data_IF_415400849023
#
_entry.id   IF_415400849023
#
_cell.length_a   1.000
_cell.length_b   1.000
_cell.length_c   1.000
_cell.angle_alpha   90.00
_cell.angle_beta   90.00
_cell.angle_gamma   90.00
#
_symmetry.space_group_name_H-M   'P 1'
#
loop_
_entity.id
_entity.type
_entity.pdbx_description
1 polymer ?
#
# COMPACT_ATOMS: atom_id res chain seq x y z
N UNK A 1 -25.33 -21.26 -6.56
CA UNK A 1 -24.18 -22.49 -5.30
C UNK A 1 -23.97 -21.20 -4.25
N UNK A 2 -23.97 -21.54 -3.32
CA UNK A 2 -23.47 -21.02 -1.91
C UNK A 2 -22.00 -21.57 -1.52
N UNK A 3 -20.72 -20.74 -1.52
CA UNK A 3 -19.77 -21.00 -0.91
C UNK A 3 -19.61 -21.94 0.72
N UNK A 4 -19.56 -22.97 1.17
CA UNK A 4 -19.71 -23.16 2.48
C UNK A 4 -18.24 -23.92 2.71
N UNK A 5 -17.43 -23.41 3.84
CA UNK A 5 -16.56 -23.87 4.54
C UNK A 5 -16.87 -24.88 5.28
N UNK A 6 -15.87 -26.44 5.55
CA UNK A 6 -16.69 -27.37 6.17
C UNK A 6 -15.21 -27.63 7.31
N UNK A 7 -15.64 -27.96 8.19
CA UNK A 7 -14.43 -28.88 9.05
C UNK A 7 -14.68 -30.30 9.78
N UNK A 8 -14.41 -30.98 9.58
CA UNK A 8 -14.85 -32.68 9.78
C UNK A 8 -13.66 -33.57 10.17
N UNK A 9 -14.10 -34.42 10.49
CA UNK A 9 -13.19 -35.74 10.65
C UNK A 9 -13.47 -36.79 9.44
N UNK A 10 -12.37 -37.33 9.08
CA UNK A 10 -12.39 -38.54 8.17
C UNK A 10 -12.59 -39.39 8.97
N UNK A 11 -12.59 -40.61 8.26
CA UNK A 11 -13.07 -41.74 8.47
C UNK A 11 -12.07 -42.45 9.48
N UNK A 12 -10.51 -42.07 9.37
CA UNK A 12 -9.87 -42.50 10.67
C UNK A 12 -9.22 -41.50 11.96
N UNK A 13 -10.74 -40.51 11.92
CA UNK A 13 -10.87 -39.86 13.17
C UNK A 13 -9.67 -38.61 13.07
N UNK A 14 -8.96 -38.23 11.95
CA UNK A 14 -8.02 -37.00 11.38
C UNK A 14 -8.78 -35.91 11.06
N UNK A 15 -8.51 -34.80 11.67
CA UNK A 15 -9.42 -33.44 11.56
C UNK A 15 -8.67 -33.29 9.94
N UNK A 16 -10.09 -32.83 9.48
CA UNK A 16 -9.88 -32.29 7.80
C UNK A 16 -10.58 -31.00 7.53
N UNK A 17 -10.45 -30.10 7.00
CA UNK A 17 -11.04 -28.80 6.96
C UNK A 17 -11.29 -28.49 5.13
N UNK A 18 -11.91 -27.96 4.70
CA UNK A 18 -11.69 -26.96 3.27
C UNK A 18 -13.25 -25.95 2.78
N UNK A 19 -13.11 -25.82 1.56
CA UNK A 19 -14.77 -25.25 1.27
C UNK A 19 -14.77 -26.11 -0.09
N UNK A 20 -16.01 -26.19 -0.36
CA UNK A 20 -16.57 -26.41 -1.31
C UNK A 20 -18.33 -25.94 -1.45
N UNK A 21 -18.43 -26.29 -3.33
CA UNK A 21 -19.85 -25.42 -3.40
C UNK A 21 -20.72 -26.13 -3.36
N UNK A 22 -21.91 -25.84 -2.66
CA UNK A 22 -23.21 -26.93 -2.31
C UNK A 22 -24.43 -25.83 -2.87
N UNK A 23 -25.19 -26.69 -3.08
CA UNK A 23 -26.88 -26.13 -3.30
C UNK A 23 -27.89 -25.82 -1.91
N UNK A 24 -26.75 -26.36 -1.06
CA UNK A 24 -27.41 -26.32 0.43
C UNK A 24 -26.71 -27.11 1.42
N UNK A 25 -26.64 -26.56 2.64
CA UNK A 25 -26.07 -27.11 3.65
C UNK A 25 -26.54 -28.78 3.62
N UNK A 26 -27.58 -29.36 3.64
CA UNK A 26 -27.82 -30.82 3.43
C UNK A 26 -27.17 -31.21 1.92
N UNK A 27 -27.05 -30.98 0.90
CA UNK A 27 -26.42 -31.27 0.17
C UNK A 27 -24.66 -31.36 0.19
N UNK A 28 -24.38 -30.33 1.07
CA UNK A 28 -23.15 -30.26 1.46
C UNK A 28 -22.88 -31.74 2.21
N UNK A 29 -23.65 -31.96 3.43
CA UNK A 29 -23.14 -33.14 4.51
C UNK A 29 -23.30 -34.20 3.02
N UNK A 30 -24.24 -34.71 2.32
CA UNK A 30 -24.43 -35.71 1.84
C UNK A 30 -23.65 -36.20 0.61
N UNK A 31 -22.61 -34.55 0.15
CA UNK A 31 -21.45 -35.01 -0.65
C UNK A 31 -20.36 -35.36 -0.03
N UNK A 32 -19.96 -34.85 1.36
CA UNK A 32 -18.67 -34.99 2.42
C UNK A 32 -19.28 -36.15 2.99
N UNK A 33 -20.51 -37.15 3.02
CA UNK A 33 -20.11 -38.13 3.78
C UNK A 33 -20.17 -39.42 2.53
N UNK A 34 -20.38 -39.18 1.05
CA UNK A 34 -19.82 -39.90 0.18
C UNK A 34 -18.17 -40.02 0.16
N UNK A 35 -17.43 -38.90 0.81
CA UNK A 35 -15.68 -39.22 0.68
C UNK A 35 -15.68 -39.59 1.86
N UNK A 36 -16.56 -39.66 2.34
CA UNK A 36 -16.02 -40.35 4.03
C UNK A 36 -16.01 -39.69 5.21
N UNK A 37 -16.38 -38.41 4.87
CA UNK A 37 -15.87 -37.47 6.00
C UNK A 37 -16.99 -36.85 6.58
N UNK A 38 -17.04 -36.60 8.26
CA UNK A 38 -17.91 -36.77 9.25
C UNK A 38 -17.56 -35.03 9.29
N UNK A 39 -18.85 -34.11 9.25
CA UNK A 39 -18.59 -32.52 9.37
C UNK A 39 -19.15 -32.35 10.74
N UNK A 40 -18.51 -31.67 11.53
CA UNK A 40 -18.58 -31.24 12.96
C UNK A 40 -18.81 -29.84 12.79
N UNK A 41 -18.55 -29.11 12.02
CA UNK A 41 -18.65 -27.46 12.00
C UNK A 41 -19.13 -27.10 10.21
N UNK A 42 -19.80 -26.50 10.50
CA UNK A 42 -20.47 -26.22 9.09
C UNK A 42 -20.70 -23.91 9.19
N UNK A 43 -20.04 -23.70 8.45
CA UNK A 43 -19.97 -22.03 8.24
C UNK A 43 -20.67 -21.81 6.69
N UNK A 44 -21.48 -20.90 6.34
CA UNK A 44 -21.58 -20.55 5.34
C UNK A 44 -20.83 -19.13 5.47
N UNK A 45 -20.74 -19.34 4.40
CA UNK A 45 -19.82 -18.05 3.77
C UNK A 45 -20.61 -17.11 2.84
N UNK A 46 -21.52 -16.42 4.19
CA UNK A 46 -22.43 -15.83 3.17
C UNK A 46 -22.08 -14.31 2.00
N UNK A 47 -21.62 -14.68 0.63
CA UNK A 47 -21.88 -13.40 0.06
C UNK A 47 -23.47 -12.73 0.08
N UNK A 48 -23.52 -11.26 0.12
CA UNK A 48 -24.46 -10.75 0.80
C UNK A 48 -25.45 -10.76 0.19
N UNK A 49 -26.54 -10.57 1.37
CA UNK A 49 -28.07 -9.80 0.90
C UNK A 49 -29.32 -10.91 1.27
N UNK A 50 -29.83 -11.10 1.67
CA UNK A 50 -31.65 -10.89 1.97
C UNK A 50 -31.66 -11.22 3.15
N UNK A 51 -32.93 -10.82 4.25
CA UNK A 51 -33.36 -11.20 5.72
C UNK A 51 -34.69 -11.89 4.89
N UNK A 52 -34.91 -13.11 5.51
CA UNK A 52 -36.15 -13.44 5.65
C UNK A 52 -36.15 -14.04 7.86
N UNK A 53 -37.02 -13.50 8.47
CA UNK A 53 -37.74 -14.58 9.70
C UNK A 53 -38.48 -15.44 9.36
N UNK A 54 -38.42 -16.19 10.57
CA UNK A 54 -39.01 -16.26 11.66
C UNK A 54 -38.70 -18.00 12.20
N UNK A 55 -39.18 -18.67 12.95
CA UNK A 55 -39.30 -17.82 14.24
C UNK A 55 -38.47 -18.63 15.52
N UNK A 56 -38.62 -18.20 17.20
CA UNK A 56 -38.20 -18.92 17.82
C UNK A 56 -38.55 -20.25 18.51
N UNK A 57 -37.35 -21.11 19.07
CA UNK A 57 -38.32 -21.73 20.12
C UNK A 57 -36.88 -22.06 21.36
N UNK A 58 -37.76 -21.56 22.62
CA UNK A 58 -37.28 -21.51 23.56
C UNK A 58 -36.65 -22.59 24.20
N UNK A 59 -35.31 -22.94 25.11
CA UNK A 59 -35.20 -23.29 26.60
C UNK A 59 -33.15 -23.32 27.09
N UNK A 60 -33.27 -22.27 27.90
CA UNK A 60 -32.41 -22.58 28.66
C UNK A 60 -30.58 -23.16 29.22
N UNK A 61 -30.24 -21.68 29.05
CA UNK A 61 -28.78 -22.10 29.77
C UNK A 61 -27.85 -21.19 29.60
N UNK A 62 -27.49 -20.08 30.64
CA UNK A 62 -26.24 -19.21 30.62
C UNK A 62 -24.92 -19.80 30.16
N UNK A 63 -24.35 -20.33 29.08
CA UNK A 63 -22.97 -20.67 28.91
C UNK A 63 -22.20 -19.73 28.71
N UNK A 64 -21.49 -19.46 29.38
CA UNK A 64 -20.44 -18.27 29.40
C UNK A 64 -19.67 -18.20 28.02
N UNK A 65 -19.94 -17.17 27.23
CA UNK A 65 -19.39 -16.78 25.98
C UNK A 65 -17.87 -16.70 26.31
N UNK A 66 -16.92 -17.94 26.18
CA UNK A 66 -15.56 -17.79 25.96
C UNK A 66 -15.69 -17.02 24.75
N UNK A 67 -15.49 -15.84 24.39
CA UNK A 67 -14.56 -14.53 23.69
C UNK A 67 -13.58 -15.56 23.14
N UNK A 68 -13.29 -16.48 22.48
CA UNK A 68 -12.04 -16.80 21.25
C UNK A 68 -12.27 -15.84 19.98
N UNK A 69 -11.98 -14.58 20.58
CA UNK A 69 -11.45 -14.30 19.01
C UNK A 69 -10.77 -14.72 18.43
N UNK A 70 -10.59 -15.89 17.67
CA UNK A 70 -9.56 -16.12 16.79
C UNK A 70 -9.27 -15.25 15.57
N UNK A 71 -9.06 -14.18 15.76
CA UNK A 71 -8.23 -12.96 15.00
C UNK A 71 -7.33 -13.23 14.70
N UNK A 72 -7.52 -14.90 13.53
CA UNK A 72 -6.29 -14.91 12.67
C UNK A 72 -4.97 -13.31 12.44
N UNK A 73 -4.70 -13.19 13.27
CA UNK A 73 -3.58 -12.24 12.79
C UNK A 73 -2.30 -12.42 11.64
N UNK A 74 -2.20 -13.79 11.28
CA UNK A 74 -1.63 -14.11 9.97
C UNK A 74 -2.16 -13.27 8.92
N UNK A 75 -3.60 -13.26 8.39
CA UNK A 75 -4.71 -12.76 7.54
C UNK A 75 -4.82 -11.23 7.84
N UNK A 76 -3.96 -10.47 8.49
CA UNK A 76 -4.02 -9.59 8.82
C UNK A 76 -2.70 -8.79 8.25
N UNK A 77 -1.64 -9.42 7.98
CA UNK A 77 0.07 -9.16 7.81
C UNK A 77 -0.04 -9.56 6.36
N UNK A 78 -0.94 -10.35 5.77
CA UNK A 78 -0.57 -10.84 4.32
C UNK A 78 -0.97 -9.62 3.56
N UNK A 79 0.25 -8.66 2.89
CA UNK A 79 0.47 -7.82 2.48
C UNK A 79 0.98 -8.21 1.06
N UNK A 80 0.01 -7.48 -0.36
CA UNK A 80 0.27 -7.53 -1.14
C UNK A 80 1.50 -6.75 -1.63
N UNK A 81 2.89 -6.95 -2.06
CA UNK A 81 3.77 -6.09 -2.77
C UNK A 81 3.47 -5.44 -3.90
N UNK A 82 3.94 -4.48 -3.95
CA UNK A 82 3.43 -3.81 -5.59
C UNK A 82 4.21 -3.96 -6.70
N UNK A 83 5.23 -5.19 -6.63
CA UNK A 83 5.82 -6.17 -7.24
C UNK A 83 4.92 -7.14 -8.06
N UNK A 84 4.49 -7.57 -6.74
CA UNK A 84 2.88 -8.94 -7.39
C UNK A 84 1.90 -8.14 -8.33
N UNK A 85 1.22 -6.88 -7.84
CA UNK A 85 0.80 -6.32 -8.98
C UNK A 85 1.34 -6.04 -9.99
N UNK A 86 2.71 -5.59 -10.42
CA UNK A 86 3.01 -5.09 -11.68
C UNK A 86 3.00 -6.63 -12.58
N UNK A 87 3.51 -7.55 -11.87
CA UNK A 87 3.59 -8.79 -12.44
C UNK A 87 2.26 -9.37 -12.79
N UNK A 88 1.50 -9.40 -12.40
CA UNK A 88 -0.38 -9.62 -12.31
C UNK A 88 -0.52 -8.88 -13.47
N UNK A 89 -0.58 -7.79 -13.20
CA UNK A 89 -0.72 -6.42 -14.45
C UNK A 89 -0.30 -6.97 -16.00
N UNK A 90 0.85 -7.26 -15.98
CA UNK A 90 1.78 -7.43 -17.19
C UNK A 90 1.38 -8.88 -17.74
N UNK A 91 0.65 -9.93 -16.86
CA UNK A 91 0.46 -11.04 -16.73
C UNK A 91 -0.72 -11.64 -17.72
N UNK A 92 -1.57 -10.21 -17.14
CA UNK A 92 -3.01 -9.90 -17.55
C UNK A 92 -2.98 -9.43 -18.66
N UNK A 93 -2.27 -8.23 -18.89
CA UNK A 93 -2.01 -7.76 -20.51
C UNK A 93 -1.71 -8.61 -21.48
N UNK A 94 -0.71 -9.48 -21.21
CA UNK A 94 0.10 -10.71 -22.51
C UNK A 94 -1.06 -11.69 -22.39
N UNK A 95 -2.01 -12.13 -21.56
CA UNK A 95 -3.26 -13.15 -22.13
C UNK A 95 -4.17 -12.33 -22.60
N UNK A 96 -4.58 -10.84 -22.52
CA UNK A 96 -5.86 -10.12 -22.91
C UNK A 96 -5.11 -10.12 -24.59
N UNK A 97 -4.23 -10.08 -24.77
CA UNK A 97 -3.25 -9.71 -26.01
C UNK A 97 -3.22 -10.83 -27.16
N UNK A 98 -3.20 -11.98 -26.04
CA UNK A 98 -2.92 -13.11 -26.83
C UNK A 98 -4.96 -13.41 -27.03
N UNK A 99 -5.80 -12.86 -26.76
CA UNK A 99 -7.05 -12.55 -27.11
C UNK A 99 -7.89 -13.77 -26.11
N UNK A 100 -7.40 -14.28 -25.12
CA UNK A 100 -7.65 -14.99 -23.74
C UNK A 100 -8.81 -14.05 -23.33
N UNK A 101 -10.12 -14.46 -23.03
CA UNK A 101 -11.02 -14.09 -22.58
C UNK A 101 -10.87 -13.75 -21.03
N UNK A 102 -11.57 -12.59 -20.51
CA UNK A 102 -10.86 -11.57 -19.76
C UNK A 102 -11.01 -12.41 -18.32
N UNK A 103 -11.79 -12.82 -18.01
CA UNK A 103 -13.21 -14.11 -16.76
C UNK A 103 -11.73 -15.21 -16.89
N UNK A 104 -11.30 -15.44 -18.16
CA UNK A 104 -10.90 -16.89 -17.78
C UNK A 104 -8.97 -16.65 -17.57
N UNK A 105 -8.85 -15.20 -18.45
CA UNK A 105 -7.48 -15.15 -17.67
C UNK A 105 -7.51 -14.82 -16.17
N UNK A 106 -8.65 -14.10 -15.96
CA UNK A 106 -8.60 -13.61 -14.23
C UNK A 106 -8.40 -15.16 -13.43
N UNK A 107 -8.98 -15.92 -13.70
CA UNK A 107 -9.08 -17.29 -13.33
C UNK A 107 -7.69 -17.80 -13.14
N UNK A 108 -7.15 -18.33 -14.41
CA UNK A 108 -6.04 -18.46 -14.71
C UNK A 108 -4.65 -17.61 -13.84
N UNK A 109 -4.52 -16.11 -13.66
CA UNK A 109 -3.87 -15.90 -12.53
C UNK A 109 -4.37 -15.96 -11.25
N UNK A 110 -5.86 -15.66 -10.63
CA UNK A 110 -5.95 -16.17 -9.71
C UNK A 110 -5.16 -17.46 -9.07
N UNK A 111 -5.82 -18.48 -10.10
CA UNK A 111 -4.91 -19.98 -9.16
C UNK A 111 -3.47 -19.84 -9.24
N UNK A 112 -3.17 -19.06 -9.80
CA UNK A 112 -1.44 -18.60 -10.03
C UNK A 112 -1.26 -17.65 -8.86
N UNK A 113 -1.87 -17.37 -7.90
CA UNK A 113 -0.90 -16.76 -7.08
C UNK A 113 -0.48 -16.57 -5.83
N UNK A 114 0.45 -16.95 -5.50
CA UNK A 114 1.48 -17.56 -3.82
C UNK A 114 0.35 -16.58 -2.59
N UNK A 115 -0.09 -15.23 -2.91
CA UNK A 115 -0.62 -14.58 -1.95
C UNK A 115 -1.95 -15.12 -2.04
N UNK A 116 -2.76 -15.49 -1.16
CA UNK A 116 -4.21 -15.46 -0.79
C UNK A 116 -4.97 -14.58 -0.93
N UNK A 117 -4.50 -13.01 -0.38
CA UNK A 117 -4.74 -11.75 -0.42
C UNK A 117 -5.32 -11.56 -1.76
N UNK A 118 -4.23 -11.40 -2.38
CA UNK A 118 -4.86 -11.57 -3.84
C UNK A 118 -5.25 -12.70 -5.04
N UNK A 119 -5.01 -13.54 -4.81
CA UNK A 119 -6.00 -14.43 -4.75
C UNK A 119 -7.33 -14.08 -4.63
N UNK A 120 -7.83 -13.95 -3.46
CA UNK A 120 -9.33 -13.92 -3.14
C UNK A 120 -9.98 -12.45 -3.48
N UNK A 121 -8.88 -11.98 -3.69
CA UNK A 121 -9.33 -10.38 -4.85
C UNK A 121 -9.46 -10.71 -5.72
N UNK A 122 -8.67 -11.33 -6.72
CA UNK A 122 -8.79 -11.41 -8.26
C UNK A 122 -10.09 -12.51 -8.42
N UNK A 123 -10.24 -13.75 -7.87
CA UNK A 123 -11.25 -14.59 -7.68
C UNK A 123 -12.49 -13.41 -7.44
N UNK A 124 -12.67 -12.63 -6.71
CA UNK A 124 -13.98 -11.72 -6.37
C UNK A 124 -14.00 -10.45 -7.53
N UNK A 125 -12.94 -10.54 -7.84
CA UNK A 125 -13.09 -9.49 -9.40
C UNK A 125 -13.47 -10.19 -10.36
N UNK A 126 -12.71 -11.49 -10.98
CA UNK A 126 -13.54 -12.58 -12.06
C UNK A 126 -14.69 -12.54 -11.64
N UNK A 127 -15.65 -12.56 -10.41
CA UNK A 127 -16.62 -13.10 -10.23
C UNK A 127 -17.72 -12.17 -10.87
N UNK A 128 -17.40 -11.01 -10.41
CA UNK A 128 -18.25 -9.41 -10.76
C UNK A 128 -18.18 -9.11 -12.50
N UNK A 129 -16.96 -9.38 -12.72
CA UNK A 129 -17.18 -9.52 -14.55
C UNK A 129 -17.51 -10.63 -14.73
N UNK A 130 -17.89 -11.46 -14.73
CA UNK A 130 -18.81 -12.65 -14.99
C UNK A 130 -19.87 -12.35 -14.79
N UNK A 131 -20.57 -11.33 -13.74
CA UNK A 131 -21.67 -10.96 -13.47
C UNK A 131 -22.01 -9.51 -14.50
N UNK A 132 -20.81 -9.42 -15.34
CA UNK A 132 -21.24 -7.98 -16.17
C UNK A 132 -20.70 -6.77 -15.80
N UNK A 133 -20.04 -6.74 -14.30
CA UNK A 133 -19.49 -5.65 -14.37
C UNK A 133 -18.52 -4.73 -14.62
N UNK A 134 -18.15 -3.89 -14.76
CA UNK A 134 -17.00 -3.70 -15.31
C UNK A 134 -16.06 -3.65 -14.99
N UNK A 135 -14.44 -4.09 -15.41
CA UNK A 135 -13.24 -4.55 -14.67
C UNK A 135 -13.04 -3.30 -13.91
N UNK A 136 -12.88 -2.07 -14.54
CA UNK A 136 -12.42 -1.17 -13.66
C UNK A 136 -12.99 -0.24 -12.55
N UNK A 137 -14.73 -0.80 -12.49
CA UNK A 137 -15.45 -0.48 -11.42
C UNK A 137 -14.99 -1.74 -10.39
N UNK A 138 -14.83 -2.95 -10.80
CA UNK A 138 -14.76 -3.91 -9.81
C UNK A 138 -13.13 -3.23 -8.82
N UNK A 139 -12.32 -3.41 -9.89
CA UNK A 139 -10.99 -2.80 -9.35
C UNK A 139 -10.75 -1.62 -8.62
N UNK A 140 -11.48 -0.66 -8.35
CA UNK A 140 -12.13 0.12 -7.59
C UNK A 140 -12.79 0.14 -6.02
N UNK A 141 -12.82 -1.10 -6.33
CA UNK A 141 -13.20 -1.29 -4.63
C UNK A 141 -12.58 -1.80 -3.68
N UNK A 142 -11.27 -1.74 -4.21
CA UNK A 142 -9.98 -2.20 -3.79
C UNK A 142 -8.48 -1.23 -4.10
N UNK A 143 -8.64 -0.16 -3.46
CA UNK A 143 -7.76 1.14 -3.80
C UNK A 143 -6.40 0.73 -3.33
N UNK A 144 -6.80 0.17 -2.42
CA UNK A 144 -4.69 -0.46 -1.62
C UNK A 144 -4.04 -0.64 -2.77
N UNK A 145 -4.70 -1.74 -3.50
CA UNK A 145 -3.96 -2.74 -4.73
C UNK A 145 -4.31 -1.83 -6.15
N UNK A 146 -5.17 -1.38 -6.48
CA UNK A 146 -5.74 -0.80 -7.79
C UNK A 146 -5.74 0.72 -7.61
N UNK A 147 -4.77 1.69 -7.44
CA UNK A 147 -4.73 3.14 -7.12
C UNK A 147 -5.51 3.79 -8.38
N UNK A 148 -6.26 5.29 -7.83
CA UNK A 148 -6.91 5.94 -9.03
C UNK A 148 -6.19 5.75 -10.39
N UNK A 149 -5.32 6.23 -10.57
CA UNK A 149 -4.86 6.06 -12.05
C UNK A 149 -4.61 4.61 -12.72
N UNK A 150 -4.09 3.52 -11.70
CA UNK A 150 -4.34 2.36 -12.52
C UNK A 150 -6.20 2.19 -12.58
N UNK A 151 -6.69 2.62 -11.88
CA UNK A 151 -8.39 2.00 -12.29
C UNK A 151 -8.54 3.39 -14.02
N UNK A 152 -8.47 4.61 -13.65
CA UNK A 152 -8.65 5.06 -14.65
C UNK A 152 -8.24 4.50 -15.89
N UNK A 153 -6.98 4.29 -16.00
CA UNK A 153 -6.10 3.81 -17.14
C UNK A 153 -7.36 2.62 -17.58
N UNK A 154 -7.47 1.36 -17.00
CA UNK A 154 -8.69 0.34 -17.27
C UNK A 154 -9.79 0.57 -17.71
N UNK A 155 -10.26 1.69 -16.92
CA UNK A 155 -11.69 2.51 -17.11
C UNK A 155 -11.75 3.10 -18.62
N UNK A 156 -10.97 3.74 -19.16
CA UNK A 156 -10.42 4.46 -20.73
C UNK A 156 -9.94 2.91 -21.36
N UNK A 157 -9.37 2.17 -21.33
CA UNK A 157 -8.98 1.07 -21.85
C UNK A 157 -10.12 0.43 -22.23
N UNK A 158 -11.17 0.01 -21.20
CA UNK A 158 -12.43 -0.81 -21.77
C UNK A 158 -13.51 -0.21 -22.37
N UNK A 159 -13.31 1.21 -21.94
CA UNK A 159 -14.70 2.26 -22.98
C UNK A 159 -14.38 2.05 -24.62
N UNK A 160 -12.60 2.66 -24.17
CA UNK A 160 -12.29 2.77 -25.85
C UNK A 160 -11.75 1.03 -27.00
N UNK A 161 -12.42 0.10 -25.82
CA UNK A 161 -12.09 -1.66 -26.18
C UNK A 161 -10.18 -1.50 -26.72
N UNK A 162 -9.67 -1.24 -25.95
CA UNK A 162 -8.01 -1.44 -26.23
C UNK A 162 -7.02 -1.51 -24.85
N UNK A 163 -8.10 -2.43 -24.33
CA UNK A 163 -7.64 -2.69 -22.93
C UNK A 163 -6.64 -3.90 -22.83
N UNK A 164 -6.12 -4.53 -24.05
CA UNK A 164 -4.62 -5.12 -24.26
C UNK A 164 -3.39 -3.89 -24.10
N UNK A 165 -3.70 -2.96 -24.95
CA UNK A 165 -2.20 -2.12 -25.36
C UNK A 165 -2.57 -1.07 -23.99
N UNK A 166 -3.74 -0.94 -23.49
CA UNK A 166 -3.89 0.11 -21.92
C UNK A 166 -2.94 -1.02 -20.76
N UNK A 167 -3.34 -2.49 -20.44
CA UNK A 167 -2.56 -3.14 -19.83
C UNK A 167 -1.10 -3.20 -20.14
N UNK A 168 -0.79 -3.26 -21.13
CA UNK A 168 0.62 -3.64 -21.05
C UNK A 168 1.42 -2.38 -21.34
N UNK A 169 0.84 -0.96 -21.22
CA UNK A 169 1.12 0.05 -20.98
C UNK A 169 1.51 0.47 -19.42
N UNK A 170 -0.05 0.21 -18.65
CA UNK A 170 0.02 0.11 -17.16
C UNK A 170 1.09 -0.72 -16.43
N UNK A 171 1.66 -1.81 -16.99
CA UNK A 171 2.61 -2.85 -16.46
C UNK A 171 4.15 -2.22 -16.92
N UNK A 172 3.96 -1.88 -18.10
CA UNK A 172 5.56 -0.75 -18.69
C UNK A 172 5.48 0.56 -17.45
N UNK A 173 4.40 0.86 -16.85
CA UNK A 173 4.52 2.08 -16.07
C UNK A 173 4.77 1.64 -14.59
N UNK A 174 4.49 0.21 -14.06
CA UNK A 174 4.48 0.43 -12.69
C UNK A 174 5.69 -0.36 -12.41
N UNK A 175 6.26 -0.81 -14.10
CA UNK A 175 8.03 -1.53 -13.59
C UNK A 175 8.90 -0.61 -13.34
N UNK A 176 8.82 0.55 -14.52
CA UNK A 176 9.73 1.90 -14.20
C UNK A 176 9.13 2.51 -13.16
N UNK A 177 8.19 2.75 -12.43
CA UNK A 177 7.61 3.02 -10.99
C UNK A 177 9.03 1.84 -9.89
N UNK A 178 8.95 0.72 -10.27
CA UNK A 178 9.69 -0.78 -9.54
C UNK A 178 11.06 -0.35 -9.08
N UNK A 179 11.06 0.10 -10.37
CA UNK A 179 13.14 0.31 -10.76
C UNK A 179 13.27 1.61 -10.29
N UNK A 180 12.41 2.58 -10.43
CA UNK A 180 13.12 4.09 -9.98
C UNK A 180 13.12 3.93 -8.31
N UNK A 181 12.06 3.51 -7.87
CA UNK A 181 12.08 3.45 -6.37
C UNK A 181 13.04 2.37 -5.55
N UNK A 182 13.03 1.18 -6.34
CA UNK A 182 14.74 0.14 -5.90
C UNK A 182 15.92 1.12 -6.18
N UNK A 183 16.04 1.75 -7.23
CA UNK A 183 17.08 2.42 -7.26
C UNK A 183 17.49 3.32 -6.34
N UNK A 184 16.22 4.26 -6.32
CA UNK A 184 16.40 5.23 -4.99
C UNK A 184 16.70 4.70 -3.30
N UNK A 185 15.84 3.67 -3.17
CA UNK A 185 15.81 2.86 -2.41
C UNK A 185 17.57 2.61 -1.50
N UNK A 186 18.18 1.93 -2.83
CA UNK A 186 19.50 0.92 -2.62
C UNK A 186 20.24 2.29 -2.95
N UNK A 187 20.33 3.89 -3.13
CA UNK A 187 21.16 4.52 -3.17
C UNK A 187 21.73 5.24 -1.64
N UNK A 188 20.25 5.32 -1.02
CA UNK A 188 19.95 5.58 0.54
C UNK A 188 20.48 4.58 1.31
N UNK A 189 20.44 3.39 1.39
CA UNK A 189 20.71 2.37 1.82
C UNK A 189 22.26 3.04 2.19
N UNK A 190 23.47 3.31 2.08
CA UNK A 190 24.51 3.36 2.30
C UNK A 190 24.80 4.82 3.29
N UNK A 191 24.47 5.80 2.69
CA UNK A 191 24.21 6.92 3.57
C UNK A 191 23.63 6.86 4.64
N UNK A 192 22.12 5.95 5.04
CA UNK A 192 21.41 6.11 6.25
C UNK A 192 22.37 4.40 7.05
N UNK A 193 23.43 4.13 6.51
CA UNK A 193 23.99 2.85 7.39
C UNK A 193 25.49 3.43 7.99
N UNK A 194 26.02 4.64 7.33
CA UNK A 194 26.96 5.74 7.66
C UNK A 194 26.69 6.34 8.38
N UNK A 195 25.65 7.30 8.72
CA UNK A 195 24.76 7.82 9.47
C UNK A 195 24.62 7.35 10.94
N UNK A 196 23.78 6.01 10.86
CA UNK A 196 23.43 5.08 12.23
C UNK A 196 25.08 4.43 12.81
N UNK A 197 26.23 4.28 12.09
CA UNK A 197 27.00 3.86 12.68
C UNK A 197 27.56 5.40 13.40
N UNK A 198 27.77 6.19 12.36
CA UNK A 198 28.97 7.63 12.83
C UNK A 198 28.03 8.20 13.95
N UNK A 199 26.31 7.99 14.16
CA UNK A 199 26.09 8.72 15.29
C UNK A 199 26.26 7.46 16.23
N UNK A 200 26.20 6.36 16.50
CA UNK A 200 26.37 5.35 17.88
C UNK A 200 27.94 5.51 18.16
N UNK A 201 28.77 5.79 17.29
CA UNK A 201 30.21 5.93 17.64
C UNK A 201 30.30 7.26 18.27
N UNK A 202 29.83 8.38 17.85
CA UNK A 202 29.49 9.69 18.18
C UNK A 202 28.99 9.81 19.63
N UNK A 203 28.29 9.22 19.46
CA UNK A 203 27.29 8.62 20.94
C UNK A 203 28.48 8.10 21.84
N UNK A 204 28.57 6.81 21.54
CA UNK A 204 29.56 6.57 22.74
C UNK A 204 31.03 7.01 23.09
N UNK A 205 31.57 8.13 22.10
CA UNK A 205 32.62 9.39 22.42
C UNK A 205 32.28 10.40 23.33
N UNK A 206 30.94 11.00 23.22
CA UNK A 206 30.38 11.97 24.17
C UNK A 206 29.91 11.29 25.45
N UNK A 207 29.59 10.34 25.46
CA UNK A 207 28.87 9.72 26.39
C UNK A 207 30.11 9.27 27.85
N UNK A 208 30.83 8.28 26.85
CA UNK A 208 31.87 7.81 27.64
C UNK A 208 33.02 8.56 28.14
N UNK A 209 33.48 9.15 26.88
CA UNK A 209 35.12 9.43 26.38
C UNK A 209 35.24 11.21 26.88
N UNK A 210 34.40 11.68 26.73
CA UNK A 210 34.50 13.73 27.17
C UNK A 210 34.34 13.50 28.41
N UNK A 211 33.78 13.17 29.37
CA UNK A 211 33.43 13.02 30.42
C UNK A 211 34.59 12.74 31.42
N UNK A 212 35.45 11.89 31.19
CA UNK A 212 36.43 11.72 31.17
C UNK A 212 37.99 12.34 30.98
N UNK A 213 37.74 12.80 29.83
CA UNK A 213 38.77 14.44 29.47
C UNK A 213 38.74 15.41 30.26
N UNK A 214 37.43 15.49 30.85
CA UNK A 214 36.67 17.19 31.22
C UNK A 214 37.15 16.57 32.41
N UNK A 215 36.96 15.85 33.42
CA UNK A 215 37.16 15.62 34.51
C UNK A 215 38.72 15.84 35.07
N UNK A 216 39.65 15.75 33.96
CA UNK A 216 41.38 16.19 34.14
C UNK A 216 41.60 17.00 34.02
N UNK A 217 40.64 18.08 32.84
CA UNK A 217 40.98 19.73 32.90
C UNK A 217 40.35 20.56 34.40
N UNK A 218 39.18 19.68 34.80
CA UNK A 218 39.14 20.61 36.27
C UNK A 218 39.92 20.39 37.04
N UNK A 219 40.81 18.94 37.62
CA UNK A 219 41.67 18.91 38.49
C UNK A 219 42.69 20.19 38.08
N UNK A 220 42.99 20.44 37.15
CA UNK A 220 44.49 21.19 36.35
C UNK A 220 43.81 22.79 36.85
N UNK A 221 42.78 23.12 37.68
CA UNK A 221 42.28 24.47 37.41
C UNK A 221 42.91 25.41 36.68
N UNK A 222 42.08 25.22 34.99
CA UNK A 222 42.67 25.94 34.14
C UNK A 222 40.73 26.71 33.90
N UNK A 223 40.81 27.98 33.41
CA UNK A 223 39.29 28.17 32.75
C UNK A 223 38.96 27.46 31.72
N UNK A 224 38.22 26.63 31.61
CA UNK A 224 37.72 26.31 30.33
C UNK A 224 37.64 27.10 28.84
N UNK A 225 37.87 27.27 27.67
CA UNK A 225 37.40 28.27 26.81
C UNK A 225 36.06 27.85 26.39
N UNK A 226 35.25 28.54 25.62
CA UNK A 226 34.16 28.78 25.29
C UNK A 226 33.21 27.07 24.33
N UNK A 227 34.74 26.55 23.51
CA UNK A 227 34.41 25.72 22.65
C UNK A 227 34.34 24.55 23.66
N UNK A 228 35.05 24.26 24.27
CA UNK A 228 34.91 23.29 25.28
C UNK A 228 33.62 23.16 26.37
N UNK A 229 33.30 24.21 26.70
CA UNK A 229 31.98 23.92 27.63
C UNK A 229 31.07 23.53 26.59
N UNK A 230 30.95 24.35 25.74
CA UNK A 230 29.53 24.10 24.48
C UNK A 230 29.73 22.37 24.43
N UNK A 231 30.82 22.13 24.16
CA UNK A 231 31.33 20.06 23.87
C UNK A 231 30.90 19.31 25.10
N UNK A 232 31.27 20.03 26.68
CA UNK A 232 30.75 19.50 27.67
C UNK A 232 29.41 19.49 28.15
N UNK A 233 28.57 20.46 27.69
CA UNK A 233 27.17 20.66 27.83
C UNK A 233 26.55 19.94 27.14
N UNK A 234 26.95 19.71 25.31
CA UNK A 234 26.21 18.69 24.66
C UNK A 234 26.98 17.56 25.12
N UNK A 235 27.66 16.95 25.10
CA UNK A 235 28.02 15.64 26.43
C UNK A 235 27.04 15.15 27.68
N UNK A 236 27.34 16.59 28.12
CA UNK A 236 26.17 16.49 29.72
C UNK A 236 24.64 15.67 29.54
N UNK A 237 24.41 16.69 27.89
CA UNK A 237 22.91 16.34 27.69
C UNK A 237 22.28 15.17 26.98
N UNK A 238 23.79 14.73 26.26
CA UNK A 238 23.96 13.25 25.73
C UNK A 238 24.02 12.07 26.74
N UNK A 239 24.75 12.19 27.93
CA UNK A 239 24.81 11.30 28.75
C UNK A 239 23.54 11.12 30.01
N UNK A 240 23.66 12.31 30.29
CA UNK A 240 22.47 12.55 31.18
C UNK A 240 20.92 12.19 30.65
N UNK A 241 20.56 12.54 29.82
CA UNK A 241 19.37 12.87 29.10
C UNK A 241 19.13 12.33 27.70
N UNK A 242 19.84 10.77 27.55
CA UNK A 242 19.47 10.11 26.00
C UNK A 242 18.02 9.41 26.35
N UNK A 243 17.91 9.53 28.05
CA UNK A 243 16.80 8.28 28.28
C UNK A 243 15.31 9.46 27.89
N UNK A 244 15.46 10.97 27.65
CA UNK A 244 14.17 11.82 27.12
C UNK A 244 14.75 12.08 25.68
N UNK A 245 15.77 12.43 25.33
CA UNK A 245 16.17 12.77 23.98
C UNK A 245 15.78 11.39 22.93
N UNK A 246 16.38 10.32 23.17
CA UNK A 246 15.58 9.61 22.23
C UNK A 246 13.88 9.14 22.31
N UNK A 247 13.14 9.11 23.46
CA UNK A 247 11.88 9.16 23.44
C UNK A 247 10.98 10.03 22.71
N UNK A 248 12.01 11.84 23.21
CA UNK A 248 11.68 12.96 23.23
C UNK A 248 11.62 13.13 20.91
N UNK A 249 12.93 12.39 20.91
CA UNK A 249 12.98 12.90 18.93
C UNK A 249 12.00 11.69 18.49
N UNK A 250 12.07 10.75 19.03
CA UNK A 250 11.01 9.85 18.30
C UNK A 250 9.72 10.15 18.60
N UNK A 251 9.37 11.07 19.51
CA UNK A 251 7.89 11.72 19.78
C UNK A 251 7.94 13.11 18.56
N UNK A 252 8.69 13.56 18.88
CA UNK A 252 9.24 14.89 17.99
C UNK A 252 8.63 14.36 16.45
N UNK A 253 9.70 13.42 16.29
CA UNK A 253 9.30 12.64 14.94
C UNK A 253 7.73 12.38 14.63
N UNK A 254 7.25 11.64 15.58
CA UNK A 254 5.80 11.43 15.04
C UNK A 254 5.14 12.70 15.10
N UNK A 255 4.54 13.48 16.23
CA UNK A 255 4.32 14.95 15.90
C UNK A 255 4.41 15.57 14.91
N UNK A 256 6.05 16.02 14.20
CA UNK A 256 6.03 16.53 13.19
C UNK A 256 5.95 15.44 11.61
N UNK A 257 5.73 14.64 12.05
CA UNK A 257 4.80 13.35 10.87
C UNK A 257 3.75 13.61 11.04
N UNK A 258 3.00 13.96 11.75
CA UNK A 258 1.65 13.92 12.16
C UNK A 258 0.88 15.47 11.33
N UNK A 259 2.00 16.56 11.91
CA UNK A 259 1.94 18.06 11.69
C UNK A 259 1.60 18.02 9.35
N UNK A 260 2.89 17.35 9.25
CA UNK A 260 3.28 17.10 7.92
C UNK A 260 2.09 16.55 7.16
N UNK A 261 1.19 16.01 7.68
CA UNK A 261 0.18 15.13 7.02
C UNK A 261 -1.07 16.26 6.56
N UNK A 262 -0.71 16.96 7.77
CA UNK A 262 -2.13 17.83 7.66
C UNK A 262 -2.00 19.12 6.35
N UNK A 263 -3.17 19.70 6.08
CA UNK A 263 -2.74 20.26 4.87
C UNK A 263 -2.28 21.80 4.77
N UNK A 264 -2.26 22.38 6.12
CA UNK A 264 -1.56 23.38 5.99
C UNK A 264 -0.23 22.69 6.12
N UNK A 265 0.68 21.75 7.02
CA UNK A 265 1.66 21.64 6.85
C UNK A 265 2.48 20.74 5.57
N UNK A 266 1.19 19.84 4.98
CA UNK A 266 1.99 19.66 3.18
C UNK A 266 2.54 21.08 2.30
N UNK A 267 1.50 21.90 2.55
CA UNK A 267 1.83 23.33 1.47
C UNK A 267 3.29 24.01 1.94
N UNK A 268 3.21 23.86 3.30
CA UNK A 268 4.66 24.71 3.95
C UNK A 268 5.64 23.75 3.24
N UNK A 269 4.99 22.61 3.71
CA UNK A 269 6.92 21.77 3.54
C UNK A 269 6.82 21.41 1.86
N UNK A 270 5.91 21.74 1.08
CA UNK A 270 6.22 21.23 -0.45
C UNK A 270 7.10 23.01 -0.95
N UNK A 271 6.25 24.01 -0.29
CA UNK A 271 6.77 24.82 -1.12
C UNK A 271 8.04 25.41 -0.27
N UNK A 272 8.79 24.86 0.78
CA UNK A 272 10.26 24.80 0.81
C UNK A 272 11.04 23.96 0.56
N UNK A 273 10.58 22.84 -0.04
CA UNK A 273 11.35 21.63 -1.39
C UNK A 273 11.22 22.47 -2.13
N UNK A 274 10.71 23.43 -2.40
CA UNK A 274 10.90 23.87 -4.19
C UNK A 274 12.08 24.82 -4.27
N UNK A 275 11.77 25.46 -2.78
CA UNK A 275 12.99 26.91 -2.06
C UNK A 275 13.96 26.12 -2.26
N UNK A 276 14.75 24.99 -1.76
CA UNK A 276 15.70 24.92 -1.21
C UNK A 276 17.05 24.70 -2.19
N UNK A 277 18.10 25.12 -2.05
CA UNK A 277 18.94 25.32 -3.32
C UNK A 277 19.29 23.94 -3.89
N UNK A 278 19.75 23.19 -3.06
CA UNK A 278 19.91 21.53 -3.69
C UNK A 278 18.71 20.73 -4.19
N UNK A 279 17.80 20.62 -3.31
CA UNK A 279 16.20 19.79 -3.26
C UNK A 279 15.66 20.28 -4.17
N UNK A 280 15.53 21.61 -4.62
CA UNK A 280 14.17 22.69 -5.47
C UNK A 280 14.66 21.76 -6.23
N UNK A 281 15.52 22.36 -7.68
CA UNK A 281 16.00 21.82 -8.85
C UNK A 281 15.52 20.27 -9.08
N UNK A 282 16.21 19.42 -8.08
CA UNK A 282 15.70 18.24 -7.94
C UNK A 282 14.62 17.57 -8.17
N UNK A 283 13.39 18.10 -7.57
CA UNK A 283 12.16 18.29 -6.78
C UNK A 283 11.28 18.53 -8.02
N UNK A 284 11.80 19.58 -8.71
CA UNK A 284 11.19 20.41 -10.41
C UNK A 284 11.03 19.29 -11.37
N UNK A 285 12.63 18.50 -11.35
CA UNK A 285 12.97 17.49 -12.28
C UNK A 285 12.14 16.36 -12.51
N UNK A 286 12.03 16.04 -11.17
CA UNK A 286 11.82 14.60 -10.98
C UNK A 286 10.25 14.32 -11.58
N UNK A 287 9.41 16.06 -10.61
CA UNK A 287 8.00 16.45 -10.88
C UNK A 287 7.39 16.38 -12.16
N UNK A 288 8.36 17.43 -12.90
CA UNK A 288 8.05 17.19 -14.72
C UNK A 288 8.48 16.17 -15.24
N UNK A 289 8.95 14.92 -15.19
CA UNK A 289 9.56 13.72 -15.68
C UNK A 289 8.39 13.10 -15.31
N UNK A 290 8.30 12.80 -13.78
CA UNK A 290 6.63 12.31 -13.72
C UNK A 290 5.45 12.33 -14.01
N UNK A 291 4.93 13.70 -14.70
CA UNK A 291 3.88 14.89 -14.76
C UNK A 291 3.98 14.31 -16.55
N UNK A 292 5.18 14.36 -17.34
CA UNK A 292 5.34 14.29 -18.72
C UNK A 292 5.39 12.86 -18.76
N UNK A 293 5.80 11.59 -18.04
CA UNK A 293 5.64 10.32 -18.61
C UNK A 293 4.13 10.14 -18.04
N UNK A 294 3.44 10.50 -16.76
CA UNK A 294 1.78 9.81 -17.05
C UNK A 294 0.83 10.20 -17.48
N UNK A 295 1.26 11.60 -18.12
CA UNK A 295 0.66 12.43 -18.73
C UNK A 295 0.77 11.94 -20.36
N UNK A 296 1.78 11.57 -20.96
CA UNK A 296 1.95 10.77 -21.89
C UNK A 296 1.50 9.20 -21.73
N UNK A 297 1.26 8.72 -21.38
CA UNK A 297 0.54 6.70 -20.82
C UNK A 297 -0.38 7.19 -20.69
N UNK A 298 -1.14 8.30 -20.40
CA UNK A 298 -2.93 8.30 -20.30
C UNK A 298 -3.37 8.69 -21.85
N UNK A 299 -2.09 9.83 -22.11
CA UNK A 299 -3.24 10.20 -23.56
C UNK A 299 -2.85 9.32 -24.70
N UNK A 300 -1.58 8.45 -24.35
CA UNK A 300 -1.47 7.37 -25.69
C UNK A 300 -2.24 6.80 -25.56
N UNK A 301 -3.00 5.83 -23.98
CA UNK A 301 -3.95 5.01 -23.76
C UNK A 301 -5.21 5.55 -24.66
N UNK A 302 -5.56 6.85 -24.61
CA UNK A 302 -6.53 7.69 -25.41
C UNK A 302 -7.37 8.01 -24.41
N UNK A 303 -6.84 8.23 -23.06
CA UNK A 303 -7.47 9.26 -22.10
C UNK A 303 -7.74 10.36 -21.95
N UNK A 304 -9.08 11.04 -22.05
CA UNK A 304 -9.34 12.40 -22.35
C UNK A 304 -8.38 13.72 -22.11
N UNK A 305 -7.95 14.37 -22.25
CA UNK A 305 -7.01 15.28 -22.37
C UNK A 305 -7.50 15.80 -20.72
N UNK A 306 -8.69 16.28 -20.42
CA UNK A 306 -8.82 17.02 -19.34
C UNK A 306 -8.75 16.12 -17.92
N UNK A 307 -9.37 14.49 -18.19
CA UNK A 307 -9.38 13.61 -17.48
C UNK A 307 -8.05 13.37 -16.93
N UNK A 308 -6.95 12.89 -18.24
CA UNK A 308 -5.64 12.70 -17.80
C UNK A 308 -4.87 13.95 -16.74
N UNK A 309 -5.43 15.21 -16.84
CA UNK A 309 -4.64 16.06 -15.98
C UNK A 309 -5.22 15.86 -14.72
N UNK A 310 -6.28 16.14 -14.58
CA UNK A 310 -6.84 15.60 -13.30
C UNK A 310 -6.27 14.57 -12.06
N UNK A 311 -6.48 13.87 -13.08
CA UNK A 311 -5.34 12.29 -12.54
C UNK A 311 -3.93 12.74 -12.14
N UNK A 312 -3.29 13.02 -13.47
CA UNK A 312 -1.96 13.45 -13.44
C UNK A 312 -1.50 14.51 -11.97
N UNK A 313 -2.20 15.26 -11.93
CA UNK A 313 -2.43 15.91 -10.89
C UNK A 313 -2.19 15.45 -9.40
N UNK A 314 -2.88 13.98 -9.24
CA UNK A 314 -2.33 13.70 -8.03
C UNK A 314 -1.33 12.57 -7.85
N UNK A 315 -0.59 13.02 -8.78
CA UNK A 315 0.81 11.65 -9.33
C UNK A 315 2.01 12.70 -8.94
N UNK A 316 1.64 13.95 -8.96
CA UNK A 316 3.05 15.16 -8.33
C UNK A 316 3.31 14.95 -7.14
N UNK A 317 2.84 14.47 -6.17
CA UNK A 317 2.90 14.41 -4.68
C UNK A 317 3.46 16.08 -4.85
N UNK A 318 2.91 17.01 -4.55
CA UNK A 318 3.64 18.05 -4.33
C UNK A 318 2.51 19.10 -4.81
N UNK A 319 1.52 19.79 -3.42
CA UNK A 319 0.58 20.55 -3.48
C UNK A 319 1.37 21.75 -4.29
N UNK A 320 2.13 22.55 -4.38
CA UNK A 320 2.27 23.66 -5.28
C UNK A 320 1.87 22.94 -6.65
N UNK A 321 2.57 22.07 -6.90
CA UNK A 321 2.94 21.37 -8.35
C UNK A 321 1.38 20.94 -8.91
N UNK A 322 0.88 20.77 -7.89
CA UNK A 322 -1.01 20.07 -7.92
C UNK A 322 -1.56 21.46 -8.55
N UNK A 323 -0.97 22.76 -7.83
CA UNK A 323 -2.48 23.74 -8.01
C UNK A 323 -1.73 24.65 -9.48
N UNK A 324 -0.70 24.01 -10.05
CA UNK A 324 -0.27 24.74 -11.11
C UNK A 324 -0.93 24.11 -12.42
N UNK A 325 -0.93 22.57 -12.13
CA UNK A 325 -1.89 21.53 -13.35
C UNK A 325 -3.09 21.79 -13.25
N UNK A 326 -4.13 22.30 -11.68
CA UNK A 326 -5.46 22.19 -11.92
C UNK A 326 -5.74 23.67 -12.63
N UNK A 327 -4.91 25.22 -12.98
CA UNK A 327 -4.84 25.65 -13.16
C UNK A 327 -4.48 25.71 -15.03
N UNK A 328 -3.43 25.48 -15.11
CA UNK A 328 -3.47 24.60 -16.45
C UNK A 328 -4.75 23.84 -17.04
N UNK A 329 -5.05 22.63 -16.41
CA UNK A 329 -6.77 21.99 -16.68
C UNK A 329 -7.96 23.27 -17.15
N UNK A 330 -7.50 24.09 -15.87
CA UNK A 330 -9.20 24.97 -16.13
C UNK A 330 -9.02 25.99 -17.15
N UNK A 331 -7.82 27.00 -17.49
CA UNK A 331 -7.27 27.29 -18.71
C UNK A 331 -7.51 26.59 -20.07
N UNK A 332 -7.21 25.27 -19.79
CA UNK A 332 -7.81 24.28 -21.25
C UNK A 332 -9.21 24.24 -21.74
N UNK A 333 -9.85 24.20 -19.98
CA UNK A 333 -11.10 23.99 -20.20
C UNK A 333 -11.96 24.84 -20.82
N UNK A 334 -11.60 26.61 -20.44
CA UNK A 334 -11.83 27.97 -21.10
C UNK A 334 -11.68 28.19 -22.60
N UNK A 335 -10.75 27.18 -23.25
CA UNK A 335 -10.45 27.41 -24.10
C UNK A 335 -8.93 27.83 -24.70
N UNK A 336 -8.50 28.14 -23.65
CA UNK A 336 -7.01 28.61 -23.67
C UNK A 336 -5.95 27.83 -23.95
N UNK A 337 -4.62 28.06 -24.69
CA UNK A 337 -3.39 27.22 -25.32
C UNK A 337 -2.73 26.70 -24.35
N UNK A 338 -2.31 24.84 -24.92
CA UNK A 338 -1.30 24.56 -23.68
C UNK A 338 -0.13 24.82 -23.45
N UNK A 339 0.50 25.93 -24.48
CA UNK A 339 1.31 26.11 -24.49
C UNK A 339 1.82 27.91 -24.13
N UNK A 340 0.61 28.53 -23.39
CA UNK A 340 0.75 29.86 -23.32
C UNK A 340 1.63 29.96 -21.80
#
# INVERSE_FOLDING_TARGET
MSLYAWKGLDGGGKNVAGTRDADGPKALRHSLRKDGVFITELSEVLGGGTKKSAPASVTGAPARSRLRSDVNFQQLLERVSPQEIAVFTRQLGTLITAGIPLAEALGALSDQSDNKKLERTLAGIRQKVNEGTSLAETMAAHPTLFPDLYVNMVRSGEAAGNLDAVLMRLAEFLDTQLALKSKVSGALTYPIIMMVLGSLVMGVLLVVVVPQITSVFEDMGKTLPWNTRLLIAVSDVAGGYWWVLLPGGIGGYFIFRRWARTARGRDILDRAKLRLWLIGPLVRFVASARFARTLATMLSAGVPVLTALEITKKVLNNTVLEKVVEQARDAIREGESIAA
#
